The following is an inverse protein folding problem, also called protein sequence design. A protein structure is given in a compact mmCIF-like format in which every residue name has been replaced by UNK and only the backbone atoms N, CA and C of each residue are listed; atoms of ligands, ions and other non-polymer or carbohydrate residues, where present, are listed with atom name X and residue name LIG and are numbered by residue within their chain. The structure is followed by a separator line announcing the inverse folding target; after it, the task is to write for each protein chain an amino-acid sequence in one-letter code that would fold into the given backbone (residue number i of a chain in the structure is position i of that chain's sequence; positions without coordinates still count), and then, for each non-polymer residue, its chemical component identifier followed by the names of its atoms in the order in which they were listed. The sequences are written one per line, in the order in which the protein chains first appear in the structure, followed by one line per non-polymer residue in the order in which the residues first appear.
data_IF_821199310642
#
_entry.id   IF_821199310642
#
_cell.length_a   1.000
_cell.length_b   1.000
_cell.length_c   1.000
_cell.angle_alpha   90.00
_cell.angle_beta   90.00
_cell.angle_gamma   90.00
#
_symmetry.space_group_name_H-M   'P 1'
#
loop_
_entity.id
_entity.type
_entity.pdbx_description
1 polymer ?
#
# COMPACT_ATOMS: atom_id res chain seq x y z
N UNK A 1 -38.16 5.31 13.23
CA UNK A 1 -37.23 4.49 12.77
C UNK A 1 -36.89 5.84 11.97
N UNK A 2 -35.53 5.79 11.09
CA UNK A 2 -34.84 6.26 9.95
C UNK A 2 -36.18 7.06 9.00
N UNK A 3 -36.60 6.01 8.43
CA UNK A 3 -37.61 6.56 7.56
C UNK A 3 -38.70 7.66 8.18
N UNK A 4 -38.92 7.55 9.24
CA UNK A 4 -40.14 8.32 10.07
C UNK A 4 -38.96 9.82 10.04
N UNK A 5 -38.11 9.70 10.50
CA UNK A 5 -36.72 10.99 10.75
C UNK A 5 -36.98 11.50 9.45
N UNK A 6 -36.74 10.74 8.24
CA UNK A 6 -36.12 11.16 7.26
C UNK A 6 -37.44 11.96 6.16
N UNK A 7 -38.77 11.52 6.88
CA UNK A 7 -40.03 12.56 6.24
C UNK A 7 -40.43 13.53 7.35
N UNK A 8 -39.89 13.50 8.15
CA UNK A 8 -40.16 15.29 8.69
C UNK A 8 -39.58 16.49 8.47
N UNK A 9 -40.08 17.11 8.01
CA UNK A 9 -39.65 18.72 7.41
C UNK A 9 -38.88 19.23 8.49
N UNK A 10 -37.69 20.04 8.34
CA UNK A 10 -36.75 20.64 9.01
C UNK A 10 -37.43 21.80 9.90
N UNK A 11 -37.12 21.77 11.38
CA UNK A 11 -37.88 23.14 12.12
C UNK A 11 -37.17 24.14 12.28
N UNK A 12 -35.76 24.33 11.75
CA UNK A 12 -35.02 25.51 11.96
C UNK A 12 -34.41 25.94 10.61
N UNK A 13 -34.11 25.01 9.91
CA UNK A 13 -33.24 24.95 8.59
C UNK A 13 -33.76 24.68 7.18
N UNK A 14 -33.26 24.72 6.12
CA UNK A 14 -33.30 24.54 5.08
C UNK A 14 -33.06 23.23 4.76
N UNK A 15 -32.64 22.79 5.44
CA UNK A 15 -32.26 20.96 4.75
C UNK A 15 -32.60 20.25 6.59
N UNK A 16 -32.84 19.17 6.67
CA UNK A 16 -32.19 18.14 7.68
C UNK A 16 -31.46 17.43 6.63
N UNK A 17 -30.69 16.84 8.06
CA UNK A 17 -29.33 15.85 7.38
C UNK A 17 -29.32 14.71 8.70
N UNK A 18 -29.64 13.66 8.23
CA UNK A 18 -29.08 12.24 8.36
C UNK A 18 -28.31 11.29 7.97
N UNK A 19 -27.35 11.05 9.26
CA UNK A 19 -26.22 10.27 9.16
C UNK A 19 -26.48 8.83 9.68
N UNK A 20 -27.06 7.79 8.36
CA UNK A 20 -27.15 6.41 9.49
C UNK A 20 -25.87 5.93 9.25
N UNK A 21 -25.19 5.95 10.71
CA UNK A 21 -23.56 5.23 10.60
C UNK A 21 -23.88 3.35 10.69
N UNK A 22 -22.60 3.03 9.73
CA UNK A 22 -22.62 1.62 10.21
C UNK A 22 -23.85 0.56 9.66
N UNK A 23 -24.43 1.26 8.48
CA UNK A 23 -25.56 1.00 7.98
C UNK A 23 -25.70 -0.85 7.86
N UNK A 24 -24.87 -1.24 7.46
CA UNK A 24 -24.54 -3.16 6.99
C UNK A 24 -25.58 -3.75 8.62
N UNK A 25 -25.18 -3.20 9.69
CA UNK A 25 -25.72 -3.65 11.18
C UNK A 25 -27.34 -3.70 10.66
N UNK A 26 -27.95 -2.51 9.91
CA UNK A 26 -29.18 -2.95 10.04
C UNK A 26 -29.42 -4.63 9.17
N UNK A 27 -30.89 -4.73 10.01
CA UNK A 27 -31.85 -6.04 10.46
C UNK A 27 -32.45 -6.12 8.87
N UNK A 28 -32.83 -5.07 8.06
CA UNK A 28 -33.43 -5.21 7.34
C UNK A 28 -33.38 -3.62 6.09
N UNK A 29 -31.46 -3.35 5.93
CA UNK A 29 -31.69 -2.32 5.02
C UNK A 29 -32.42 -1.86 3.73
N UNK A 30 -32.95 -3.00 3.35
CA UNK A 30 -34.03 -3.18 2.40
C UNK A 30 -35.05 -2.06 2.52
N UNK A 31 -35.69 -2.12 3.38
CA UNK A 31 -36.72 -1.41 3.41
C UNK A 31 -36.26 0.14 3.74
N UNK A 32 -35.10 0.57 3.81
CA UNK A 32 -34.69 2.02 3.37
C UNK A 32 -35.27 2.61 1.70
N UNK A 33 -35.68 1.16 1.06
CA UNK A 33 -36.17 1.28 -0.41
C UNK A 33 -37.07 2.25 -0.34
N UNK A 34 -38.74 1.82 0.83
CA UNK A 34 -39.18 2.52 0.37
C UNK A 34 -39.57 4.20 0.62
N UNK A 35 -38.17 4.74 1.31
CA UNK A 35 -37.95 6.12 1.25
C UNK A 35 -37.33 6.73 0.01
N UNK A 36 -36.12 5.64 -0.38
CA UNK A 36 -35.10 6.53 -1.27
C UNK A 36 -36.22 6.64 -2.68
N UNK A 37 -37.30 5.49 -3.06
CA UNK A 37 -38.09 5.27 -4.00
C UNK A 37 -38.78 7.29 -4.46
N UNK A 38 -39.17 7.79 -2.94
CA UNK A 38 -39.19 9.34 -3.05
C UNK A 38 -39.27 9.95 -2.09
N UNK A 39 -37.72 10.46 -2.16
CA UNK A 39 -37.02 11.03 -1.14
C UNK A 39 -37.66 12.70 -1.33
N UNK A 40 -37.71 13.14 0.28
CA UNK A 40 -38.08 14.58 0.37
C UNK A 40 -36.99 15.45 0.02
N UNK A 41 -37.36 16.71 -0.26
CA UNK A 41 -36.17 17.68 -1.11
C UNK A 41 -36.05 18.36 -0.15
N UNK A 42 -36.40 18.14 1.44
CA UNK A 42 -35.69 18.74 2.24
C UNK A 42 -34.89 18.25 3.03
N UNK A 43 -34.50 16.62 2.76
CA UNK A 43 -34.01 15.92 3.24
C UNK A 43 -32.62 15.45 3.01
N UNK A 44 -31.32 15.57 3.24
CA UNK A 44 -30.33 14.83 2.77
C UNK A 44 -29.89 13.86 3.93
N UNK A 45 -30.28 12.20 2.79
CA UNK A 45 -30.13 10.68 3.87
C UNK A 45 -28.69 10.37 3.58
N UNK A 46 -27.65 10.19 4.36
CA UNK A 46 -26.58 9.81 4.09
C UNK A 46 -26.40 7.93 4.78
N UNK A 47 -26.28 7.74 3.97
CA UNK A 47 -26.24 6.11 4.22
C UNK A 47 -24.81 5.48 4.30
N UNK A 48 -24.01 5.33 5.48
CA UNK A 48 -22.80 4.79 5.58
C UNK A 48 -22.59 3.35 5.82
N UNK A 49 -22.20 2.87 5.03
CA UNK A 49 -21.88 1.45 4.85
C UNK A 49 -20.22 1.21 4.84
N UNK A 50 -19.73 0.40 5.87
CA UNK A 50 -18.14 0.29 6.03
C UNK A 50 -18.24 -1.53 6.18
N UNK A 51 -16.72 -1.93 5.26
CA UNK A 51 -16.57 -3.19 5.22
C UNK A 51 -17.21 -4.20 4.33
N UNK A 52 -18.36 -3.60 3.78
CA UNK A 52 -19.40 -4.01 3.15
C UNK A 52 -19.66 -3.58 2.10
N UNK A 53 -20.21 -3.76 0.97
CA UNK A 53 -20.70 -2.75 -0.73
C UNK A 53 -22.07 -3.65 0.04
N UNK A 54 -22.59 -2.03 -0.55
CA UNK A 54 -24.47 -2.49 -0.81
C UNK A 54 -24.75 -2.92 -2.22
N UNK A 55 -25.37 -4.35 -2.33
CA UNK A 55 -25.65 -5.20 -3.37
C UNK A 55 -26.04 -3.98 -4.67
N UNK A 56 -25.54 -4.08 -5.74
CA UNK A 56 -26.20 -3.37 -6.57
C UNK A 56 -26.71 -3.45 -7.58
N UNK A 57 -27.69 -5.10 -7.42
CA UNK A 57 -28.84 -5.53 -7.80
C UNK A 57 -30.07 -5.29 -7.03
N UNK A 58 -30.14 -4.35 -5.70
CA UNK A 58 -30.92 -4.34 -4.66
C UNK A 58 -31.68 -3.22 -5.49
N UNK A 59 -33.10 -2.88 -5.26
CA UNK A 59 -34.01 -1.65 -5.38
C UNK A 59 -33.31 -0.43 -4.78
N UNK A 60 -33.05 -0.54 -3.57
CA UNK A 60 -32.66 0.41 -2.33
C UNK A 60 -30.92 1.26 -3.15
N UNK A 61 -30.26 0.19 -3.78
CA UNK A 61 -29.01 0.63 -4.23
C UNK A 61 -29.83 1.54 -5.90
N UNK A 62 -30.53 0.76 -6.88
CA UNK A 62 -30.84 1.38 -7.64
C UNK A 62 -32.14 2.81 -7.80
N UNK A 63 -32.18 2.83 -6.22
CA UNK A 63 -33.20 4.38 -5.96
C UNK A 63 -31.88 5.74 -6.33
N UNK A 64 -31.15 4.83 -5.03
CA UNK A 64 -29.66 5.68 -4.24
C UNK A 64 -29.08 5.97 -6.26
N UNK A 65 -28.95 5.35 -6.44
CA UNK A 65 -28.08 5.52 -7.89
C UNK A 65 -28.83 6.72 -9.21
N UNK A 66 -30.16 6.48 -8.72
CA UNK A 66 -30.78 7.07 -9.80
C UNK A 66 -31.55 8.64 -9.05
N UNK A 67 -31.70 8.92 -8.19
CA UNK A 67 -31.67 9.84 -7.33
C UNK A 67 -31.02 10.82 -6.40
N UNK A 68 -29.34 10.31 -6.20
CA UNK A 68 -28.98 10.88 -5.54
C UNK A 68 -27.46 10.11 -5.94
N UNK A 69 -26.24 10.36 -5.13
CA UNK A 69 -24.97 10.01 -5.20
C UNK A 69 -24.36 8.65 -4.12
N UNK A 70 -23.58 7.99 -5.50
CA UNK A 70 -22.84 7.04 -4.90
C UNK A 70 -21.48 7.04 -4.41
N UNK A 71 -20.96 7.07 -3.77
CA UNK A 71 -19.42 7.13 -3.29
C UNK A 71 -18.99 5.36 -2.87
N UNK A 72 -18.35 5.50 -3.96
CA UNK A 72 -17.32 3.84 -3.41
C UNK A 72 -15.88 4.00 -2.97
N UNK A 73 -15.53 4.00 -1.65
CA UNK A 73 -14.62 3.92 -1.11
C UNK A 73 -13.72 3.04 -1.22
N UNK A 74 -13.46 2.22 -2.14
CA UNK A 74 -12.14 1.07 -2.31
C UNK A 74 -10.97 1.45 -1.43
N UNK A 75 -10.52 0.44 -0.48
CA UNK A 75 -8.96 0.50 0.28
C UNK A 75 -8.04 0.41 -0.92
N UNK A 76 -6.97 1.01 -1.40
CA UNK A 76 -6.09 1.61 -2.40
C UNK A 76 -5.15 -0.14 -2.34
N UNK A 77 -5.06 -0.29 -3.50
CA UNK A 77 -4.02 -1.20 -3.64
C UNK A 77 -2.44 -0.79 -2.96
N UNK A 78 -1.48 -1.36 -2.40
CA UNK A 78 -0.16 -1.00 -2.28
C UNK A 78 0.43 -0.32 -3.76
N UNK A 79 0.53 -0.83 -4.84
CA UNK A 79 0.98 0.16 -5.85
C UNK A 79 0.17 1.40 -6.70
N UNK A 80 -1.07 1.89 -5.60
CA UNK A 80 -1.96 2.84 -5.91
C UNK A 80 -1.64 4.15 -5.09
N UNK A 81 -0.86 3.23 -3.52
CA UNK A 81 -0.69 4.60 -2.68
C UNK A 81 0.73 5.18 -2.89
N UNK A 82 1.29 4.53 -3.26
CA UNK A 82 2.56 5.27 -4.05
C UNK A 82 2.05 6.82 -4.67
N UNK A 83 1.47 6.07 -6.08
CA UNK A 83 0.69 7.15 -6.69
C UNK A 83 -0.03 8.56 -6.00
N UNK A 84 -0.81 7.68 -5.37
CA UNK A 84 -1.90 8.70 -4.23
C UNK A 84 -0.76 9.36 -3.65
N UNK A 85 0.21 9.31 -2.64
CA UNK A 85 1.13 9.77 -1.92
C UNK A 85 2.02 11.13 -2.47
N UNK A 86 2.72 10.37 -4.14
CA UNK A 86 3.08 11.76 -4.77
C UNK A 86 1.92 12.70 -4.76
N UNK A 87 0.81 12.26 -5.26
CA UNK A 87 -0.46 13.25 -5.83
C UNK A 87 -0.41 14.21 -4.63
N UNK A 88 -0.66 13.83 -3.20
CA UNK A 88 -1.21 14.23 -1.89
C UNK A 88 -0.02 15.44 -1.52
N UNK A 89 0.78 14.97 -1.83
CA UNK A 89 2.17 15.91 -1.58
C UNK A 89 2.29 17.01 -2.46
N UNK A 90 1.84 16.79 -3.74
CA UNK A 90 1.60 17.83 -4.67
C UNK A 90 0.95 19.07 -4.86
N UNK A 91 -0.38 18.32 -3.98
CA UNK A 91 -1.62 19.12 -3.71
C UNK A 91 -1.38 19.91 -2.55
N UNK A 92 -0.43 19.75 -1.90
CA UNK A 92 0.27 20.64 -0.41
C UNK A 92 1.24 21.73 -1.23
N UNK A 93 1.39 21.56 -2.74
CA UNK A 93 2.63 22.71 -3.40
C UNK A 93 4.28 22.16 -2.81
N UNK A 94 4.36 20.69 -2.35
CA UNK A 94 5.65 20.13 -2.58
C UNK A 94 5.74 19.09 -3.25
N UNK A 95 7.50 18.92 -3.64
CA UNK A 95 7.30 17.59 -3.73
C UNK A 95 8.14 16.71 -3.16
N UNK A 96 8.24 15.45 -3.54
CA UNK A 96 8.94 14.39 -2.80
C UNK A 96 9.81 13.45 -3.43
N UNK A 97 11.45 13.52 -3.27
CA UNK A 97 12.19 12.74 -3.85
C UNK A 97 12.04 11.15 -3.69
N UNK A 98 12.41 10.36 -4.80
CA UNK A 98 11.83 8.85 -4.98
C UNK A 98 12.26 8.28 -3.55
N UNK A 99 13.80 8.45 -2.90
CA UNK A 99 13.95 7.47 -1.63
C UNK A 99 12.94 7.88 -0.93
N UNK A 100 12.52 9.27 -0.45
CA UNK A 100 11.42 9.12 0.74
C UNK A 100 10.02 8.59 0.41
N UNK A 101 9.41 8.94 -0.79
CA UNK A 101 8.52 7.87 -1.49
C UNK A 101 8.49 6.40 -1.03
N UNK A 102 9.60 6.04 -1.40
CA UNK A 102 9.98 4.82 -1.01
C UNK A 102 9.84 4.16 0.33
N UNK A 103 10.32 4.94 1.06
CA UNK A 103 10.72 4.90 2.87
C UNK A 103 9.30 4.75 3.38
N UNK A 104 8.31 5.60 2.77
CA UNK A 104 6.85 6.02 3.78
C UNK A 104 6.27 5.07 3.09
N UNK A 105 6.48 4.73 1.59
CA UNK A 105 5.34 3.65 1.18
C UNK A 105 5.48 1.79 2.33
N UNK A 106 7.07 2.25 2.05
CA UNK A 106 6.78 0.50 2.77
C UNK A 106 6.45 0.71 4.34
N UNK A 107 6.67 2.35 4.90
CA UNK A 107 6.87 1.95 6.61
C UNK A 107 5.33 2.20 6.86
N UNK A 108 4.80 3.22 6.34
CA UNK A 108 3.30 3.32 6.50
C UNK A 108 2.17 2.64 6.07
N UNK A 109 2.42 1.42 4.77
CA UNK A 109 1.48 0.17 4.10
C UNK A 109 0.57 1.34 3.47
N UNK A 110 -0.90 0.76 3.64
CA UNK A 110 -1.58 1.31 2.68
C UNK A 110 -2.85 1.64 3.38
N UNK A 111 -2.78 2.30 4.98
CA UNK A 111 -3.83 3.16 5.37
C UNK A 111 -3.45 4.65 5.30
N UNK A 112 -4.23 5.11 4.11
CA UNK A 112 -4.30 6.49 4.26
C UNK A 112 -4.48 7.52 5.07
N UNK A 113 -5.61 7.58 6.15
CA UNK A 113 -5.90 7.86 6.95
C UNK A 113 -4.19 8.29 7.86
N UNK A 114 -3.30 7.28 8.32
CA UNK A 114 -2.55 6.95 8.99
C UNK A 114 -1.21 8.08 8.02
N UNK A 115 -1.12 7.23 7.19
CA UNK A 115 0.09 8.63 5.91
C UNK A 115 -0.81 9.75 5.63
N UNK A 116 -2.02 9.99 5.70
CA UNK A 116 -2.25 11.62 5.65
C UNK A 116 -1.78 12.53 6.86
N UNK A 117 -2.30 11.99 7.91
CA UNK A 117 -1.74 12.23 9.26
C UNK A 117 -0.26 12.77 9.41
N UNK A 118 0.58 11.61 8.95
CA UNK A 118 2.04 11.68 9.42
C UNK A 118 2.79 12.73 8.40
N UNK A 119 1.95 12.69 7.15
CA UNK A 119 2.24 13.84 6.52
C UNK A 119 2.14 14.76 6.59
N UNK A 120 0.77 15.11 7.02
CA UNK A 120 0.40 16.70 7.64
C UNK A 120 1.04 16.90 8.68
N UNK A 121 1.59 16.14 9.41
CA UNK A 121 2.73 16.42 10.99
C UNK A 121 3.83 16.92 10.35
N UNK A 122 4.42 15.78 9.23
CA UNK A 122 5.49 16.09 8.57
C UNK A 122 5.88 17.55 7.82
N UNK A 123 4.67 18.19 7.63
CA UNK A 123 4.53 19.07 6.53
C UNK A 123 4.91 20.48 7.34
N UNK A 124 3.90 20.24 8.91
CA UNK A 124 3.90 21.01 9.32
C UNK A 124 4.97 21.46 10.24
N UNK A 125 5.73 20.47 10.30
CA UNK A 125 7.27 20.54 10.93
C UNK A 125 8.65 21.18 9.74
N UNK A 126 7.77 21.13 8.92
CA UNK A 126 8.74 21.69 7.79
C UNK A 126 9.06 23.55 7.64
N UNK A 127 10.50 23.38 7.63
CA UNK A 127 10.48 24.87 7.01
C UNK A 127 9.48 25.96 6.12
N UNK A 128 9.31 26.57 5.95
CA UNK A 128 8.14 27.75 5.38
C UNK A 128 8.84 27.55 4.50
N UNK A 129 8.40 27.26 3.05
CA UNK A 129 9.20 27.08 1.51
C UNK A 129 10.01 26.26 0.74
N UNK A 130 9.64 25.20 2.21
CA UNK A 130 10.42 23.64 1.18
C UNK A 130 9.87 23.37 0.29
N UNK A 131 10.45 23.09 -1.00
CA UNK A 131 9.40 22.64 -2.28
C UNK A 131 9.66 21.32 -1.94
N UNK A 132 10.80 20.55 -1.21
CA UNK A 132 10.69 18.86 -1.60
C UNK A 132 11.07 18.22 -0.23
N UNK A 133 10.40 17.69 -0.05
CA UNK A 133 10.62 16.39 0.70
C UNK A 133 11.40 15.37 0.44
N UNK A 134 12.71 15.11 1.50
CA UNK A 134 13.74 14.35 1.26
C UNK A 134 13.72 13.43 2.09
N UNK A 135 14.50 12.41 2.40
CA UNK A 135 14.64 11.25 3.26
C UNK A 135 15.22 11.78 4.61
N UNK A 136 16.13 13.10 4.32
CA UNK A 136 16.23 13.41 5.67
C UNK A 136 14.84 14.02 6.40
N UNK A 137 14.20 14.37 5.52
CA UNK A 137 13.31 14.99 6.29
C UNK A 137 11.87 14.02 7.00
N UNK A 138 12.00 13.06 6.33
CA UNK A 138 11.14 11.33 7.01
C UNK A 138 12.13 11.01 8.30
N UNK A 139 13.62 11.01 8.06
CA UNK A 139 13.75 10.41 9.29
C UNK A 139 14.11 11.49 10.55
N UNK A 140 13.58 12.47 10.15
CA UNK A 140 14.17 13.38 11.40
C UNK A 140 12.61 13.61 12.33
N UNK A 141 11.55 13.68 11.31
CA UNK A 141 10.08 14.12 11.91
C UNK A 141 9.33 12.84 12.21
N UNK A 142 9.09 11.77 10.92
CA UNK A 142 8.65 10.57 11.14
C UNK A 142 9.09 8.84 11.92
N UNK A 143 10.77 9.40 12.15
CA UNK A 143 11.63 8.40 12.97
C UNK A 143 11.90 7.13 12.01
N UNK A 144 11.49 7.16 10.22
CA UNK A 144 12.03 5.81 9.66
C UNK A 144 13.16 6.18 9.53
N UNK A 145 14.58 5.74 9.62
CA UNK A 145 15.58 5.59 9.43
C UNK A 145 15.99 5.47 7.67
N UNK A 146 16.90 6.74 7.19
CA UNK A 146 17.05 6.63 5.68
C UNK A 146 18.05 5.57 5.65
N UNK A 147 18.74 5.25 6.67
CA UNK A 147 20.00 4.10 6.01
C UNK A 147 19.98 2.64 6.40
N UNK A 148 18.46 2.60 7.30
CA UNK A 148 18.01 0.98 7.83
C UNK A 148 16.34 1.19 7.98
N UNK A 149 16.10 0.41 6.57
CA UNK A 149 15.07 0.27 6.43
C UNK A 149 14.85 -1.09 5.33
N UNK A 150 13.47 -1.03 4.76
CA UNK A 150 13.10 -2.38 3.81
C UNK A 150 13.84 -1.86 2.68
N UNK A 151 13.52 -0.78 1.93
CA UNK A 151 14.44 -0.05 1.05
C UNK A 151 15.48 -0.16 0.40
N UNK A 152 16.32 -0.21 1.65
CA UNK A 152 17.91 -0.04 1.78
C UNK A 152 18.22 -1.95 1.71
N UNK A 153 17.37 -2.82 2.71
CA UNK A 153 17.47 -3.77 2.57
C UNK A 153 17.11 -4.37 0.91
N UNK A 154 16.34 -4.47 0.45
CA UNK A 154 16.43 -4.64 -0.75
C UNK A 154 17.15 -4.40 -2.22
N UNK A 155 17.75 -2.90 -1.84
CA UNK A 155 18.92 -2.34 -2.79
C UNK A 155 20.44 -3.51 -2.21
N UNK A 156 20.44 -3.48 -1.26
CA UNK A 156 21.68 -4.13 -0.54
C UNK A 156 21.61 -5.91 -1.11
N UNK A 157 20.36 -6.44 -1.21
CA UNK A 157 20.12 -7.64 -2.11
C UNK A 157 20.42 -7.67 -3.66
N UNK A 158 19.86 -6.50 -4.39
CA UNK A 158 19.76 -6.46 -5.56
C UNK A 158 21.46 -6.58 -6.36
N UNK A 159 22.15 -5.38 -5.15
CA UNK A 159 23.96 -5.08 -5.19
C UNK A 159 24.20 -6.59 -5.09
N UNK A 160 23.87 -7.64 -4.23
CA UNK A 160 24.32 -8.66 -3.62
C UNK A 160 25.47 -8.58 -2.43
N UNK A 161 25.14 -7.36 -1.81
CA UNK A 161 26.48 -6.53 -0.93
C UNK A 161 25.57 -6.96 0.19
N UNK A 162 26.18 -8.46 0.75
CA UNK A 162 25.85 -9.30 2.00
C UNK A 162 26.07 -8.22 3.02
N UNK A 163 27.15 -7.66 3.20
CA UNK A 163 27.69 -6.73 4.39
C UNK A 163 26.99 -5.77 4.74
N UNK A 164 26.38 -5.02 3.68
CA UNK A 164 25.31 -4.41 4.42
C UNK A 164 23.85 -4.53 4.49
N UNK A 165 23.67 -5.81 4.16
CA UNK A 165 22.24 -6.35 4.07
C UNK A 165 22.66 -7.08 5.86
N UNK A 166 23.56 -7.47 6.39
CA UNK A 166 23.77 -8.35 7.30
C UNK A 166 23.53 -6.50 8.51
N UNK A 167 24.86 -5.77 8.17
CA UNK A 167 24.06 -4.44 9.17
C UNK A 167 22.77 -3.66 9.46
N UNK A 168 22.38 -4.49 8.11
CA UNK A 168 20.76 -3.56 8.24
C UNK A 168 19.74 -4.80 8.91
N UNK A 169 19.78 -6.25 8.73
CA UNK A 169 19.05 -7.00 9.93
C UNK A 169 19.79 -6.35 11.09
N UNK A 170 20.74 -6.63 11.85
CA UNK A 170 21.28 -6.54 13.02
C UNK A 170 20.43 -5.15 13.12
N UNK A 171 20.35 -3.81 12.45
CA UNK A 171 19.49 -2.80 13.35
C UNK A 171 18.29 -3.24 13.60
N UNK A 172 17.54 -4.14 12.35
CA UNK A 172 16.35 -4.50 12.34
C UNK A 172 15.76 -5.38 14.32
N UNK A 173 17.47 -6.25 14.52
CA UNK A 173 16.77 -7.39 15.47
C UNK A 173 16.79 -6.03 16.71
N UNK A 174 17.86 -5.00 16.75
CA UNK A 174 17.41 -3.71 17.79
C UNK A 174 16.05 -3.18 17.67
N UNK A 175 15.69 -2.94 16.90
CA UNK A 175 14.33 -2.21 16.64
C UNK A 175 13.24 -3.42 16.05
N UNK A 176 12.70 -4.63 16.49
CA UNK A 176 11.87 -5.21 15.72
C UNK A 176 10.04 -4.57 16.16
N UNK A 177 10.00 -3.47 16.74
CA UNK A 177 8.22 -2.99 16.62
C UNK A 177 8.62 -2.26 15.58
N UNK A 178 9.43 -1.31 14.98
CA UNK A 178 9.50 -0.83 13.56
C UNK A 178 9.78 -1.77 12.66
N UNK A 179 10.61 -2.55 12.64
CA UNK A 179 10.29 -3.54 11.57
C UNK A 179 10.46 -4.87 11.65
N UNK A 180 9.64 -5.29 11.62
CA UNK A 180 8.30 -6.72 11.79
C UNK A 180 8.81 -7.54 11.09
N UNK A 181 9.50 -8.86 10.84
CA UNK A 181 9.82 -9.56 10.05
C UNK A 181 8.78 -9.88 8.94
N UNK A 182 7.78 -9.96 9.41
CA UNK A 182 6.75 -10.44 8.54
C UNK A 182 6.80 -9.13 7.31
N UNK A 183 7.08 -7.62 7.71
CA UNK A 183 7.21 -6.29 6.71
C UNK A 183 7.82 -6.93 5.60
N UNK A 184 9.16 -6.99 6.47
CA UNK A 184 10.54 -7.58 5.77
C UNK A 184 10.64 -8.88 4.70
N UNK A 185 9.71 -9.50 4.78
CA UNK A 185 9.92 -10.66 4.02
C UNK A 185 8.56 -10.58 3.05
N UNK A 186 7.43 -9.52 3.01
CA UNK A 186 6.80 -8.81 1.83
C UNK A 186 7.50 -8.00 1.44
N UNK A 187 8.38 -7.40 1.60
CA UNK A 187 9.03 -5.94 0.96
C UNK A 187 9.91 -7.04 -0.22
N UNK A 188 10.72 -8.36 0.38
CA UNK A 188 11.65 -9.29 -0.37
C UNK A 188 10.99 -9.75 -1.47
N UNK A 189 9.84 -10.36 -0.98
CA UNK A 189 8.96 -11.39 -1.86
C UNK A 189 8.61 -10.15 -3.27
N UNK A 190 8.24 -9.01 -2.73
CA UNK A 190 8.10 -8.13 -3.95
C UNK A 190 8.48 -7.92 -4.91
N UNK A 191 9.66 -7.71 -3.94
CA UNK A 191 11.46 -7.20 -4.98
C UNK A 191 11.38 -8.47 -5.81
N UNK A 192 11.93 -9.61 -5.47
CA UNK A 192 12.06 -11.05 -6.24
C UNK A 192 10.81 -11.07 -7.16
N UNK A 193 9.65 -10.59 -6.89
CA UNK A 193 8.67 -10.69 -7.84
C UNK A 193 9.42 -9.63 -9.15
N UNK A 194 9.37 -8.62 -8.92
CA UNK A 194 9.70 -8.01 -9.54
C UNK A 194 11.11 -7.96 -10.42
N UNK A 195 11.98 -8.47 -10.03
CA UNK A 195 13.24 -9.30 -11.18
C UNK A 195 12.76 -10.42 -11.46
N UNK A 196 11.61 -11.24 -11.03
CA UNK A 196 11.15 -12.41 -11.86
C UNK A 196 10.16 -11.61 -13.49
N UNK A 197 9.41 -10.62 -13.22
CA UNK A 197 9.02 -10.28 -13.95
C UNK A 197 9.42 -10.07 -15.32
N UNK A 198 11.04 -8.91 -15.29
CA UNK A 198 11.97 -8.39 -15.96
C UNK A 198 12.47 -9.38 -16.73
N UNK A 199 12.96 -10.81 -15.86
CA UNK A 199 13.58 -11.73 -16.19
C UNK A 199 13.03 -12.41 -17.45
N UNK A 200 11.37 -12.59 -17.38
CA UNK A 200 10.30 -12.93 -17.59
C UNK A 200 9.96 -11.95 -19.30
N UNK A 201 10.01 -11.10 -19.03
CA UNK A 201 10.00 -9.97 -20.45
C UNK A 201 10.94 -10.35 -21.29
N UNK A 202 12.36 -10.48 -20.91
CA UNK A 202 13.55 -10.97 -21.09
C UNK A 202 13.23 -12.19 -22.00
N UNK A 203 12.82 -13.15 -21.61
CA UNK A 203 13.07 -14.77 -21.81
C UNK A 203 11.64 -14.26 -23.11
N UNK A 204 10.43 -13.61 -22.73
CA UNK A 204 9.61 -13.84 -24.58
C UNK A 204 10.47 -13.34 -25.51
N UNK A 205 10.92 -12.19 -25.08
CA UNK A 205 11.93 -11.23 -26.35
C UNK A 205 12.50 -12.34 -27.02
N UNK A 206 13.50 -13.02 -26.14
CA UNK A 206 14.18 -14.07 -26.64
C UNK A 206 13.28 -15.25 -27.63
N UNK A 207 11.97 -15.70 -26.82
CA UNK A 207 12.20 -16.92 -27.34
C UNK A 207 10.43 -16.98 -27.45
N UNK A 208 9.68 -15.74 -27.74
CA UNK A 208 8.40 -15.80 -28.63
C UNK A 208 8.51 -14.69 -29.47
N UNK A 209 10.09 -14.10 -29.93
CA UNK A 209 9.80 -12.85 -30.48
C UNK A 209 8.88 -11.82 -30.58
N UNK A 210 8.61 -11.65 -29.58
CA UNK A 210 8.03 -10.41 -29.01
C UNK A 210 8.97 -8.96 -28.99
N UNK A 211 8.42 -8.13 -29.51
CA UNK A 211 9.19 -6.79 -29.41
C UNK A 211 9.34 -6.67 -27.43
N UNK A 212 10.55 -5.81 -27.35
CA UNK A 212 10.78 -5.40 -25.96
C UNK A 212 10.00 -3.93 -25.41
N UNK A 213 9.76 -4.69 -24.47
CA UNK A 213 8.69 -3.49 -23.52
C UNK A 213 9.57 -2.47 -23.63
N UNK A 214 9.05 -1.12 -23.55
CA UNK A 214 9.09 0.29 -23.52
C UNK A 214 9.98 0.28 -21.73
N UNK A 215 10.49 1.15 -21.55
CA UNK A 215 10.43 1.56 -20.02
C UNK A 215 9.38 1.60 -19.50
N UNK A 216 8.79 2.62 -19.76
CA UNK A 216 7.31 2.96 -19.35
C UNK A 216 6.53 1.80 -19.38
N UNK A 217 6.59 1.07 -20.11
CA UNK A 217 5.05 -0.37 -20.00
C UNK A 217 6.25 -1.18 -19.02
N UNK A 218 7.22 -1.25 -18.92
CA UNK A 218 8.26 -2.40 -18.17
C UNK A 218 8.06 -1.65 -16.51
N UNK A 219 7.63 -0.36 -16.27
CA UNK A 219 7.40 0.22 -15.04
C UNK A 219 6.31 0.34 -14.52
N UNK A 220 5.18 0.13 -15.38
CA UNK A 220 4.35 0.31 -15.40
C UNK A 220 3.92 -1.65 -14.82
N UNK A 221 4.17 -2.13 -15.67
CA UNK A 221 3.98 -3.56 -15.02
C UNK A 221 4.41 -4.23 -13.69
N UNK A 222 5.84 -3.83 -13.42
CA UNK A 222 6.44 -3.30 -12.17
C UNK A 222 5.38 -2.74 -10.89
N UNK A 223 4.73 -2.23 -11.51
CA UNK A 223 4.00 -1.35 -10.82
C UNK A 223 5.09 -0.52 -10.10
N UNK A 224 6.04 -0.03 -10.35
CA UNK A 224 7.16 0.95 -9.82
C UNK A 224 6.59 2.54 -9.13
N UNK A 225 7.11 2.70 -7.62
CA UNK A 225 6.50 3.76 -7.24
C UNK A 225 6.82 4.82 -8.32
N UNK A 226 8.37 4.96 -8.81
CA UNK A 226 9.35 6.10 -9.79
C UNK A 226 9.95 5.01 -10.69
N UNK A 227 9.47 5.60 -12.14
CA UNK A 227 10.64 4.86 -13.14
C UNK A 227 11.62 4.60 -12.84
N UNK A 228 12.64 6.00 -11.88
CA UNK A 228 14.11 6.07 -11.54
C UNK A 228 14.79 4.60 -11.16
N UNK A 229 13.82 3.47 -10.73
CA UNK A 229 14.11 2.78 -10.02
C UNK A 229 14.24 1.47 -10.77
N UNK A 230 14.11 1.38 -12.13
CA UNK A 230 13.10 0.72 -13.26
C UNK A 230 14.87 0.12 -13.32
N UNK A 231 16.39 0.90 -13.71
CA UNK A 231 17.49 0.09 -14.06
C UNK A 231 17.92 -0.37 -12.82
N UNK A 232 17.52 -0.36 -11.47
CA UNK A 232 18.01 -1.19 -10.44
C UNK A 232 17.28 -2.50 -10.55
N UNK A 233 16.09 -2.83 -11.11
CA UNK A 233 15.26 -3.65 -11.68
C UNK A 233 16.47 -4.73 -12.93
N UNK A 234 16.44 -3.55 -13.40
CA UNK A 234 17.11 -4.23 -14.74
C UNK A 234 18.75 -5.13 -14.36
N UNK A 235 19.15 -4.03 -13.64
CA UNK A 235 20.70 -5.02 -13.21
C UNK A 235 20.46 -6.10 -12.26
N UNK A 236 19.45 -5.71 -10.70
CA UNK A 236 19.57 -7.32 -10.45
C UNK A 236 18.96 -8.34 -10.88
N UNK A 237 18.14 -8.29 -12.16
CA UNK A 237 17.78 -9.60 -13.03
C UNK A 237 18.71 -10.30 -13.75
N UNK A 238 19.85 -9.40 -14.20
CA UNK A 238 21.20 -9.59 -14.71
C UNK A 238 21.93 -10.94 -13.56
N UNK A 239 21.88 -10.43 -12.16
CA UNK A 239 22.46 -11.02 -10.81
C UNK A 239 21.69 -12.42 -10.44
N UNK A 240 20.17 -12.29 -10.56
CA UNK A 240 19.69 -13.11 -9.94
C UNK A 240 18.57 -14.00 -11.24
N UNK A 241 19.09 -14.87 -11.78
CA UNK A 241 18.70 -15.19 -12.98
C UNK A 241 17.56 -16.13 -12.35
N UNK A 242 15.87 -16.53 -13.27
CA UNK A 242 15.40 -17.22 -12.64
C UNK A 242 15.03 -18.38 -12.01
N UNK A 243 15.89 -19.37 -12.32
CA UNK A 243 16.05 -20.26 -11.43
C UNK A 243 16.32 -19.93 -10.00
N UNK A 244 17.69 -19.00 -9.84
CA UNK A 244 17.89 -18.49 -8.81
C UNK A 244 16.25 -17.84 -7.81
N UNK A 245 15.74 -17.25 -8.52
CA UNK A 245 14.46 -16.10 -8.19
C UNK A 245 13.10 -17.10 -7.83
N UNK A 246 13.11 -18.71 -8.63
CA UNK A 246 12.07 -19.35 -8.08
C UNK A 246 12.45 -19.82 -6.55
N UNK A 247 14.25 -20.51 -6.58
CA UNK A 247 14.48 -20.93 -5.42
C UNK A 247 14.01 -19.95 -4.11
N UNK A 248 14.68 -18.31 -4.76
CA UNK A 248 14.23 -17.51 -3.08
C UNK A 248 12.93 -17.50 -2.79
N UNK A 249 12.20 -17.33 -4.05
CA UNK A 249 10.29 -17.05 -3.52
C UNK A 249 10.11 -18.43 -2.75
N UNK A 250 10.58 -19.65 -3.11
CA UNK A 250 10.40 -20.28 -2.24
C UNK A 250 10.94 -20.90 -1.08
N UNK A 251 11.77 -19.95 -0.65
CA UNK A 251 12.42 -19.26 0.39
C UNK A 251 11.77 -18.67 1.61
N UNK A 252 11.09 -17.87 1.04
CA UNK A 252 10.60 -16.42 1.34
C UNK A 252 9.25 -16.87 1.93
N UNK A 253 9.05 -18.03 0.73
CA UNK A 253 7.27 -18.48 1.55
C UNK A 253 7.61 -19.51 3.24
N UNK A 254 8.63 -20.31 2.67
CA UNK A 254 9.29 -21.24 3.96
C UNK A 254 9.01 -20.19 5.08
N UNK A 255 10.17 -19.02 5.14
CA UNK A 255 10.31 -17.88 6.90
C UNK A 255 8.83 -17.14 6.82
N UNK A 256 8.22 -16.84 5.60
CA UNK A 256 6.51 -16.50 5.81
C UNK A 256 5.90 -17.68 6.90
N UNK A 257 5.83 -18.92 6.74
CA UNK A 257 5.22 -19.51 7.54
C UNK A 257 5.90 -19.83 8.97
N UNK A 258 7.12 -19.82 8.77
CA UNK A 258 8.37 -20.05 10.33
C UNK A 258 7.54 -18.93 11.25
N UNK A 259 7.47 -17.52 10.74
CA UNK A 259 7.12 -16.40 11.14
C UNK A 259 6.16 -16.67 11.81
N UNK A 260 4.99 -16.99 11.25
CA UNK A 260 3.36 -17.53 11.89
C UNK A 260 4.00 -18.43 12.53
N UNK A 261 4.40 -19.41 13.35
CA UNK A 261 4.45 -20.23 14.44
C UNK A 261 4.45 -22.00 13.61
N UNK A 262 3.98 -21.71 11.70
CA UNK A 262 3.70 -22.79 10.94
C UNK A 262 4.79 -23.32 10.99
N UNK A 263 5.08 -24.64 11.07
CA UNK A 263 5.86 -26.05 11.39
C UNK A 263 6.22 -26.34 12.96
N UNK A 264 6.26 -25.78 14.02
CA UNK A 264 6.55 -26.56 15.73
C UNK A 264 7.87 -26.14 15.95
N UNK A 265 7.97 -25.18 15.69
CA UNK A 265 9.48 -24.19 16.55
C UNK A 265 9.07 -22.59 16.33
N UNK A 266 9.25 -22.37 17.69
CA UNK A 266 9.13 -20.95 18.06
C UNK A 266 10.43 -20.42 17.74
N UNK A 267 11.04 -19.90 16.86
CA UNK A 267 12.11 -19.36 16.77
C UNK A 267 12.42 -17.75 16.53
N UNK A 268 13.73 -17.50 17.13
CA UNK A 268 13.50 -15.90 17.10
C UNK A 268 13.58 -15.07 16.07
N UNK A 269 12.73 -14.18 15.99
CA UNK A 269 12.25 -13.64 14.40
C UNK A 269 14.27 -13.21 14.23
N UNK A 270 14.36 -12.08 14.76
CA UNK A 270 15.66 -11.83 14.58
C UNK A 270 17.03 -12.88 13.91
N UNK A 271 16.84 -13.90 14.27
CA UNK A 271 17.70 -15.30 13.56
C UNK A 271 16.96 -15.66 12.32
N UNK A 272 15.93 -15.82 12.30
CA UNK A 272 15.46 -15.92 11.25
C UNK A 272 15.33 -15.17 10.14
N UNK A 273 15.49 -14.12 10.54
CA UNK A 273 16.04 -12.55 9.36
C UNK A 273 17.12 -13.02 8.46
N UNK A 274 18.45 -13.10 9.07
CA UNK A 274 19.79 -13.67 9.10
C UNK A 274 19.67 -14.59 8.16
N UNK A 275 19.16 -16.52 8.80
CA UNK A 275 19.30 -17.18 8.07
C UNK A 275 18.53 -17.35 6.39
N UNK A 276 17.41 -16.28 6.39
CA UNK A 276 16.62 -16.42 5.29
C UNK A 276 18.30 -15.22 4.43
N UNK A 277 18.28 -14.42 5.04
CA UNK A 277 19.38 -13.82 4.29
C UNK A 277 20.45 -14.53 4.12
N UNK A 278 21.05 -14.92 4.65
CA UNK A 278 22.40 -16.30 4.19
C UNK A 278 22.24 -16.58 3.02
N UNK A 279 20.59 -17.44 3.03
CA UNK A 279 19.99 -18.42 2.32
C UNK A 279 20.05 -18.24 0.82
N UNK A 280 19.74 -16.30 0.69
CA UNK A 280 19.47 -15.43 -0.57
C UNK A 280 20.37 -14.96 -1.20
N UNK A 281 21.85 -14.98 -0.40
CA UNK A 281 22.86 -14.89 -0.76
C UNK A 281 23.90 -15.90 -1.41
N UNK A 282 23.44 -17.03 -0.64
CA UNK A 282 24.52 -18.82 -1.37
C UNK A 282 23.71 -18.82 -2.50
N UNK A 283 22.27 -18.42 -2.71
CA UNK A 283 21.25 -19.09 -3.94
C UNK A 283 22.13 -18.61 -5.23
#
# INVERSE_FOLDING_TARGET
TIINYARQMPMMGRYEVIIVKEAQSLRKPEQLSLYTAAPSPSTILVICYKGKSLDKRTQLYKHIAQKGEVLESVRPRDYEITAWLGDFVKSKGCGIDPKALGMLTDHLGTDIARISNELNKLLTYLPEGTKQITAQHIEDNIGISKDFNNFELTKAVSEKNMARAMLIADHFRRNPKDNPLTGTISALFTHFQRIFIVNYKRWEVRHKNTPPPSDAELSALLKLPNPFFLNEYKQAATLYPNRKVFHILGLLREYDMRSKGIGGVSQDENELLRELLLKIFMA
#
